data_IF_820531946682
#
_entry.id   IF_820531946682
#
_cell.length_a   1.000
_cell.length_b   1.000
_cell.length_c   1.000
_cell.angle_alpha   90.00
_cell.angle_beta   90.00
_cell.angle_gamma   90.00
#
_symmetry.space_group_name_H-M   'P 1'
#
loop_
_entity.id
_entity.type
_entity.pdbx_description
1 polymer ?
#
# COMPACT_ATOMS: atom_id res chain seq x y z
N UNK A 1 -13.46 20.28 10.39
CA UNK A 1 -13.19 19.34 11.39
C UNK A 1 -13.66 18.68 11.31
N UNK A 2 -14.82 18.66 12.01
CA UNK A 2 -15.62 18.14 13.18
C UNK A 2 -16.76 17.46 11.82
N UNK A 3 -17.27 17.85 10.91
CA UNK A 3 -18.06 17.29 10.17
C UNK A 3 -17.70 15.98 9.32
N UNK A 4 -15.95 15.46 9.29
CA UNK A 4 -15.81 15.08 8.67
C UNK A 4 -15.39 13.53 9.88
N UNK A 5 -15.40 14.09 11.31
CA UNK A 5 -15.59 13.39 12.28
C UNK A 5 -16.80 12.36 12.40
N UNK A 6 -17.86 13.13 12.25
CA UNK A 6 -19.35 12.67 12.48
C UNK A 6 -19.93 12.20 11.21
N UNK A 7 -19.02 12.64 9.79
CA UNK A 7 -19.31 11.52 9.07
C UNK A 7 -18.47 10.01 8.96
N UNK A 8 -17.44 10.33 8.83
CA UNK A 8 -16.76 9.01 10.16
C UNK A 8 -17.01 8.26 10.62
N UNK A 9 -18.05 8.88 11.69
CA UNK A 9 -18.54 8.16 12.87
C UNK A 9 -19.98 7.24 12.40
N UNK A 10 -20.22 8.09 11.63
CA UNK A 10 -21.92 7.81 10.55
C UNK A 10 -21.30 6.46 10.11
N UNK A 11 -20.62 6.52 9.29
CA UNK A 11 -20.26 5.84 8.44
C UNK A 11 -20.26 4.16 8.78
N UNK A 12 -19.22 4.19 10.11
CA UNK A 12 -18.97 3.25 11.30
C UNK A 12 -20.49 2.30 11.54
N UNK A 13 -20.94 3.09 11.83
CA UNK A 13 -22.16 2.93 12.75
C UNK A 13 -23.59 2.00 11.45
N UNK A 14 -22.82 2.38 10.41
CA UNK A 14 -23.83 1.82 9.11
C UNK A 14 -23.33 0.49 8.28
N UNK A 15 -21.73 0.20 8.99
CA UNK A 15 -21.26 -1.05 8.29
C UNK A 15 -21.80 -2.44 9.31
N UNK A 16 -22.24 -2.08 10.47
CA UNK A 16 -22.66 -2.75 11.74
C UNK A 16 -21.31 -3.69 12.32
N UNK A 17 -20.37 -3.63 11.74
CA UNK A 17 -19.07 -4.53 12.45
C UNK A 17 -18.29 -3.77 13.49
N UNK A 18 -18.72 -3.16 13.57
CA UNK A 18 -17.28 -2.13 14.35
C UNK A 18 -17.75 -1.76 15.90
N UNK A 19 -16.83 -2.04 16.41
CA UNK A 19 -16.99 -2.10 18.35
C UNK A 19 -18.20 -0.80 18.65
N UNK A 20 -18.72 -0.59 19.87
CA UNK A 20 -19.97 0.44 20.34
C UNK A 20 -18.64 1.39 21.22
N UNK A 21 -17.43 1.73 20.63
CA UNK A 21 -16.69 2.90 21.11
C UNK A 21 -16.68 3.58 19.78
N UNK A 22 -16.90 4.75 20.34
CA UNK A 22 -16.44 6.39 19.32
C UNK A 22 -14.69 6.54 19.70
N UNK A 23 -14.54 6.54 18.59
CA UNK A 23 -13.07 6.97 18.61
C UNK A 23 -12.97 8.58 18.76
N UNK A 24 -12.04 8.93 20.15
CA UNK A 24 -11.53 9.82 20.20
C UNK A 24 -10.95 10.73 18.76
N UNK A 25 -11.42 12.44 18.87
CA UNK A 25 -10.52 13.10 17.53
C UNK A 25 -9.12 12.74 17.23
N UNK A 26 -8.32 12.76 18.72
CA UNK A 26 -6.61 12.96 18.44
C UNK A 26 -6.43 11.22 18.13
N UNK A 27 -7.31 10.53 18.64
CA UNK A 27 -6.80 8.92 17.68
C UNK A 27 -6.53 8.68 16.24
N UNK A 28 -7.89 9.41 15.80
CA UNK A 28 -7.75 9.41 14.09
C UNK A 28 -7.24 10.67 13.54
N UNK A 29 -6.62 11.58 13.61
CA UNK A 29 -6.14 12.65 13.90
C UNK A 29 -4.36 12.30 14.18
N UNK A 30 -4.12 11.78 14.94
CA UNK A 30 -3.11 11.39 15.73
C UNK A 30 -2.86 12.84 16.03
N UNK A 31 -3.46 13.68 16.76
CA UNK A 31 -3.47 14.88 17.78
C UNK A 31 -2.73 14.08 18.80
N UNK A 32 -3.25 13.44 19.26
CA UNK A 32 -2.96 12.75 20.73
C UNK A 32 -2.35 10.79 20.43
N UNK A 33 -1.28 10.71 20.41
CA UNK A 33 -0.50 9.37 20.46
C UNK A 33 -1.04 8.44 21.88
N UNK A 34 -1.54 9.19 22.73
CA UNK A 34 -1.66 8.40 23.87
C UNK A 34 -2.88 8.06 23.30
N UNK A 35 -4.00 8.59 22.81
CA UNK A 35 -5.34 8.23 22.77
C UNK A 35 -5.55 6.92 21.10
N UNK A 36 -4.17 7.57 20.76
CA UNK A 36 -4.13 6.09 19.56
C UNK A 36 -3.74 4.67 20.23
N UNK A 37 -2.41 4.61 20.90
CA UNK A 37 -2.71 3.41 21.55
C UNK A 37 -3.49 2.82 22.61
N UNK A 38 -4.47 3.66 23.51
CA UNK A 38 -5.62 3.34 24.18
C UNK A 38 -6.29 2.51 23.73
N UNK A 39 -6.59 3.15 22.05
CA UNK A 39 -7.73 2.38 21.13
C UNK A 39 -6.61 1.42 20.45
N UNK A 40 -5.46 1.13 20.61
CA UNK A 40 -4.67 -0.58 20.21
C UNK A 40 -4.97 -0.94 21.23
N UNK A 41 -4.59 -0.71 22.76
CA UNK A 41 -4.58 -1.73 23.77
C UNK A 41 -6.39 -2.09 23.60
N UNK A 42 -7.56 -1.48 23.55
CA UNK A 42 -8.66 -2.59 23.04
C UNK A 42 -8.69 -3.03 22.48
N UNK A 43 -8.19 -3.05 21.04
CA UNK A 43 -8.02 -4.00 20.22
C UNK A 43 -7.20 -5.22 19.67
N UNK A 44 -6.47 -5.17 21.19
CA UNK A 44 -5.22 -5.95 21.27
C UNK A 44 -4.32 -6.07 20.12
N UNK A 45 -3.41 -4.69 19.57
CA UNK A 45 -2.81 -4.88 18.59
C UNK A 45 -1.43 -3.69 19.32
N UNK A 46 -0.50 -4.86 19.35
CA UNK A 46 0.86 -4.35 19.05
C UNK A 46 1.24 -3.53 18.71
N UNK A 47 1.57 -3.30 17.64
CA UNK A 47 2.25 -2.42 16.40
C UNK A 47 1.33 -1.86 15.46
N UNK A 48 1.31 -0.69 15.31
CA UNK A 48 0.58 -0.41 14.10
C UNK A 48 1.39 0.46 13.23
N UNK A 49 1.27 0.27 11.86
CA UNK A 49 2.06 0.70 10.63
C UNK A 49 0.91 2.14 9.70
N UNK A 50 1.36 3.15 10.14
CA UNK A 50 0.17 4.08 9.92
C UNK A 50 0.40 4.32 8.16
N UNK A 51 -1.03 4.39 7.25
CA UNK A 51 -1.13 5.08 6.12
C UNK A 51 -1.65 6.45 6.20
N UNK A 52 -1.28 7.73 5.16
CA UNK A 52 -2.06 8.49 5.14
C UNK A 52 -3.62 7.63 4.93
N UNK A 53 -4.34 8.49 5.06
CA UNK A 53 -6.18 8.86 4.78
C UNK A 53 -7.09 9.15 4.23
N UNK A 54 -6.11 10.57 3.83
CA UNK A 54 -7.04 11.89 3.35
C UNK A 54 -6.04 11.77 2.20
N UNK A 55 -4.96 11.85 2.13
CA UNK A 55 -3.91 12.18 1.21
C UNK A 55 -4.12 11.20 0.23
N UNK A 56 -4.49 11.42 -1.00
CA UNK A 56 -4.35 10.16 -1.70
C UNK A 56 -4.01 11.03 -3.90
N UNK A 57 -3.38 10.26 -3.86
CA UNK A 57 -3.29 10.77 -5.51
C UNK A 57 -2.82 11.98 -5.84
N UNK A 58 -3.32 12.92 -6.54
CA UNK A 58 -3.37 13.91 -7.41
C UNK A 58 -4.15 14.81 -5.83
N UNK A 59 -3.19 15.43 -5.43
CA UNK A 59 -4.09 16.69 -4.40
C UNK A 59 -4.23 18.10 -4.92
N UNK A 60 -2.83 18.37 -5.72
CA UNK A 60 -2.93 19.65 -6.49
C UNK A 60 -2.38 19.63 -8.07
N UNK A 61 -2.82 20.93 -8.40
CA UNK A 61 -2.99 20.95 -9.63
C UNK A 61 -1.21 21.31 -9.89
N UNK A 62 -0.42 22.10 -9.29
CA UNK A 62 1.02 22.01 -9.16
C UNK A 62 0.93 21.16 -8.37
N UNK A 63 2.83 20.52 -9.14
CA UNK A 63 3.03 19.57 -9.12
C UNK A 63 4.01 19.83 -7.51
N UNK A 64 4.45 21.25 -7.52
CA UNK A 64 5.13 21.65 -6.65
C UNK A 64 4.65 21.63 -4.93
N UNK A 65 3.69 22.19 -5.22
CA UNK A 65 2.43 22.72 -4.01
C UNK A 65 2.05 21.22 -3.26
N UNK A 66 1.93 20.03 -4.98
CA UNK A 66 1.36 18.74 -3.95
C UNK A 66 2.64 18.38 -3.06
N UNK A 67 3.61 18.31 -3.87
CA UNK A 67 5.24 18.27 -2.92
C UNK A 67 5.26 18.16 -1.24
N UNK A 68 5.28 20.05 -1.07
CA UNK A 68 5.76 20.49 -0.60
C UNK A 68 4.18 19.94 0.58
N UNK A 69 3.10 19.60 0.43
CA UNK A 69 2.02 19.39 1.34
C UNK A 69 2.11 17.89 1.62
N UNK A 70 2.54 16.80 0.72
CA UNK A 70 3.04 15.30 1.01
C UNK A 70 3.94 15.89 1.98
N UNK A 71 5.22 16.30 2.46
CA UNK A 71 5.89 16.60 3.01
C UNK A 71 5.58 17.05 4.61
N UNK A 72 4.73 18.28 4.02
CA UNK A 72 4.20 18.30 5.62
C UNK A 72 3.38 17.34 6.12
N UNK A 73 2.41 16.54 5.49
CA UNK A 73 2.16 15.07 5.93
C UNK A 73 3.48 14.50 6.13
N UNK A 74 4.44 14.01 5.65
CA UNK A 74 5.09 13.46 6.52
C UNK A 74 5.90 13.63 7.88
N UNK A 75 5.89 15.19 8.06
CA UNK A 75 6.69 16.01 8.86
C UNK A 75 6.05 15.61 10.21
N UNK A 76 4.13 15.49 10.18
CA UNK A 76 3.61 15.88 11.10
C UNK A 76 3.43 14.53 11.69
N UNK A 77 3.38 13.25 10.36
CA UNK A 77 2.85 11.81 11.20
C UNK A 77 4.59 11.43 11.70
N UNK A 78 5.27 11.84 11.31
CA UNK A 78 7.16 11.16 11.97
C UNK A 78 6.96 12.10 13.79
N UNK A 79 6.80 13.31 13.09
CA UNK A 79 6.74 13.93 14.53
C UNK A 79 5.53 12.80 15.80
N UNK A 80 4.51 12.90 15.45
CA UNK A 80 3.30 12.38 16.09
C UNK A 80 4.04 10.97 16.56
N UNK A 81 4.68 10.21 15.27
CA UNK A 81 5.00 8.92 15.86
C UNK A 81 6.02 8.76 16.95
N UNK A 82 7.00 9.56 16.86
CA UNK A 82 8.54 9.95 17.72
C UNK A 82 8.59 8.95 18.86
N UNK A 83 7.52 9.91 19.81
CA UNK A 83 7.31 9.15 21.43
C UNK A 83 7.01 8.14 21.60
N UNK A 84 6.24 7.71 20.37
CA UNK A 84 5.47 5.92 20.41
C UNK A 84 6.21 4.99 19.20
N UNK A 85 7.39 5.29 18.97
CA UNK A 85 7.86 4.64 17.61
C UNK A 85 8.16 3.10 18.35
N UNK A 86 8.27 2.81 19.24
CA UNK A 86 7.98 1.23 19.60
C UNK A 86 6.68 0.49 19.34
N UNK A 87 5.86 1.03 19.04
CA UNK A 87 4.29 0.98 19.00
C UNK A 87 3.51 1.80 18.11
N UNK A 88 3.95 3.10 17.18
CA UNK A 88 3.66 3.57 16.01
C UNK A 88 4.64 3.69 15.20
N UNK A 89 4.47 3.16 14.34
CA UNK A 89 5.26 3.39 12.46
C UNK A 89 4.34 4.27 11.41
N UNK A 90 4.92 4.61 10.55
CA UNK A 90 4.16 5.42 9.85
C UNK A 90 5.17 5.30 8.12
N UNK A 91 4.19 5.64 7.27
CA UNK A 91 4.97 5.83 6.19
C UNK A 91 4.62 7.15 5.19
N UNK A 92 5.65 7.25 4.33
CA UNK A 92 5.98 8.62 4.27
C UNK A 92 5.12 8.53 2.46
N UNK A 93 4.73 9.37 1.99
CA UNK A 93 4.19 9.65 0.80
C UNK A 93 5.44 10.47 0.31
N UNK A 94 5.34 9.78 -1.34
CA UNK A 94 6.67 9.81 -2.16
C UNK A 94 5.99 10.85 -3.29
N UNK A 95 6.60 12.23 -3.55
CA UNK A 95 5.89 13.06 -4.64
C UNK A 95 6.21 12.77 -5.61
N UNK A 96 5.82 12.18 -6.56
CA UNK A 96 6.49 11.63 -7.69
C UNK A 96 6.51 12.75 -8.79
N UNK A 97 5.33 13.64 -8.81
CA UNK A 97 5.46 14.50 -9.90
C UNK A 97 6.52 15.81 -9.91
N UNK A 98 7.24 15.91 -8.67
CA UNK A 98 8.15 17.02 -8.51
C UNK A 98 9.54 16.29 -8.20
N UNK A 99 10.48 15.55 -9.01
CA UNK A 99 11.80 14.96 -8.28
C UNK A 99 12.73 15.75 -7.14
N UNK A 100 12.42 16.91 -7.34
CA UNK A 100 13.39 18.10 -6.17
C UNK A 100 12.59 18.08 -4.58
N UNK A 101 11.08 17.92 -5.10
CA UNK A 101 10.17 17.47 -4.10
C UNK A 101 10.07 15.86 -3.13
N UNK A 102 10.58 15.27 -3.80
CA UNK A 102 10.83 13.77 -4.14
C UNK A 102 12.08 13.27 -2.93
N UNK A 103 12.93 14.23 -3.63
CA UNK A 103 14.42 14.19 -2.96
C UNK A 103 14.45 14.13 -1.14
N UNK A 104 13.60 15.74 -1.35
CA UNK A 104 13.42 16.17 -0.51
C UNK A 104 12.73 15.81 0.65
N UNK A 105 11.72 14.90 0.46
CA UNK A 105 10.59 14.27 1.38
C UNK A 105 11.79 12.84 1.52
N UNK A 106 12.01 11.91 0.65
CA UNK A 106 13.03 10.96 1.27
C UNK A 106 14.31 11.20 2.36
N UNK A 107 15.19 12.27 2.13
CA UNK A 107 16.11 12.82 3.19
C UNK A 107 14.94 12.95 4.35
N UNK A 108 13.64 13.87 4.44
CA UNK A 108 13.38 13.41 5.50
C UNK A 108 12.47 12.11 6.19
N UNK A 109 11.76 11.77 5.29
CA UNK A 109 11.64 10.16 5.73
C UNK A 109 12.45 9.47 6.44
N UNK A 110 13.51 9.21 5.83
CA UNK A 110 15.02 8.43 6.52
C UNK A 110 15.22 9.05 7.63
N UNK A 111 15.53 10.14 7.86
CA UNK A 111 16.46 11.00 8.89
C UNK A 111 15.09 10.94 10.40
N UNK A 112 13.56 11.11 9.92
CA UNK A 112 12.56 11.01 10.79
C UNK A 112 12.10 9.53 11.61
N UNK A 113 12.93 8.21 10.47
CA UNK A 113 12.46 6.96 10.85
C UNK A 113 11.29 6.27 10.21
N UNK A 114 10.66 6.45 9.29
CA UNK A 114 9.86 6.08 7.84
C UNK A 114 9.76 5.17 7.94
N UNK A 115 8.82 4.04 8.41
CA UNK A 115 8.85 2.24 7.75
C UNK A 115 9.17 1.96 6.32
N UNK A 116 8.53 2.97 5.27
CA UNK A 116 8.15 2.86 4.30
C UNK A 116 7.93 4.12 3.77
N UNK A 117 7.87 4.46 2.44
CA UNK A 117 7.35 5.50 1.51
C UNK A 117 5.90 4.54 0.60
N UNK A 118 5.37 5.91 0.68
CA UNK A 118 3.72 5.07 0.01
C UNK A 118 3.66 5.83 -1.69
N UNK A 119 3.75 5.13 -2.71
CA UNK A 119 2.83 5.86 -3.70
C UNK A 119 1.52 5.26 -4.02
N UNK A 120 1.03 5.27 -5.45
CA UNK A 120 -0.34 5.18 -5.77
C UNK A 120 0.13 4.10 -7.33
N UNK A 121 -1.13 3.37 -7.88
CA UNK A 121 -0.38 2.36 -8.83
C UNK A 121 -0.01 3.13 -10.74
N UNK A 122 -0.76 4.66 -10.53
CA UNK A 122 -0.02 5.40 -11.45
C UNK A 122 0.47 6.81 -10.76
N UNK A 123 1.01 7.71 -11.64
CA UNK A 123 1.53 9.03 -11.48
C UNK A 123 0.45 9.63 -12.68
N UNK A 124 -0.80 9.94 -12.31
CA UNK A 124 -1.65 10.49 -12.97
C UNK A 124 -1.75 9.50 -14.33
N UNK A 125 -1.32 10.12 -15.53
CA UNK A 125 -2.09 8.61 -16.59
C UNK A 125 -0.21 8.38 -16.86
N UNK A 126 0.94 8.13 -16.12
CA UNK A 126 2.32 7.41 -16.47
C UNK A 126 2.01 6.36 -15.50
N UNK A 127 2.48 5.15 -15.89
CA UNK A 127 2.70 4.33 -15.48
C UNK A 127 4.32 4.55 -14.32
N UNK A 128 4.22 3.95 -13.31
CA UNK A 128 5.52 3.84 -12.05
C UNK A 128 6.62 3.89 -13.26
N UNK A 129 6.52 3.05 -13.95
CA UNK A 129 8.33 2.77 -14.92
C UNK A 129 8.35 3.85 -15.86
N UNK A 130 7.96 4.99 -16.06
CA UNK A 130 7.97 5.64 -17.23
C UNK A 130 9.08 6.31 -16.73
N UNK A 131 9.85 6.16 -17.88
CA UNK A 131 11.41 7.30 -18.04
C UNK A 131 11.01 8.55 -16.88
N UNK A 132 10.44 9.10 -17.17
CA UNK A 132 10.60 10.41 -16.23
C UNK A 132 10.88 10.53 -15.07
N UNK A 133 10.61 9.45 -14.48
CA UNK A 133 10.63 8.54 -12.98
C UNK A 133 11.99 8.37 -12.57
N UNK A 134 12.76 7.82 -13.83
CA UNK A 134 13.86 7.23 -13.48
C UNK A 134 15.21 8.09 -12.43
N UNK A 135 15.20 9.32 -12.02
CA UNK A 135 15.92 9.99 -11.35
C UNK A 135 15.38 9.92 -9.77
N UNK A 136 14.05 9.85 -9.70
CA UNK A 136 13.54 9.60 -8.34
C UNK A 136 13.67 7.83 -7.69
N UNK A 137 13.71 6.90 -8.46
CA UNK A 137 13.97 5.52 -8.70
C UNK A 137 15.48 5.15 -8.14
N UNK A 138 16.60 5.95 -9.11
CA UNK A 138 17.52 5.86 -8.79
C UNK A 138 18.17 6.66 -7.24
N UNK A 139 17.59 7.80 -6.95
CA UNK A 139 17.40 7.89 -5.50
C UNK A 139 17.07 6.95 -4.48
N UNK A 140 15.71 6.72 -4.45
CA UNK A 140 14.76 6.12 -3.92
C UNK A 140 15.82 5.08 -3.44
N UNK A 141 15.96 3.93 -4.32
CA UNK A 141 16.40 2.81 -4.09
C UNK A 141 18.32 2.74 -3.20
N UNK A 142 18.49 3.86 -2.77
CA UNK A 142 19.71 4.08 -2.24
C UNK A 142 19.15 4.34 -0.64
N UNK A 143 17.88 4.69 -0.60
CA UNK A 143 17.50 5.55 1.14
C UNK A 143 17.14 3.96 1.61
N UNK A 144 17.14 2.75 0.95
CA UNK A 144 17.06 1.06 1.83
C UNK A 144 15.36 1.09 2.34
N UNK A 145 14.36 1.89 1.99
CA UNK A 145 13.00 1.82 2.57
C UNK A 145 12.62 0.98 1.31
N UNK A 146 11.47 0.08 1.78
CA UNK A 146 10.56 -0.91 1.36
C UNK A 146 9.58 0.48 0.32
N UNK A 147 8.67 0.09 -0.43
CA UNK A 147 7.70 0.53 -1.73
C UNK A 147 6.70 0.22 -0.79
N UNK A 148 5.76 1.03 -1.07
CA UNK A 148 4.19 0.08 -0.69
C UNK A 148 3.32 1.36 -1.77
N UNK A 149 2.70 0.02 -2.44
CA UNK A 149 1.74 0.99 -3.50
C UNK A 149 0.12 0.12 -3.15
N UNK A 150 0.06 1.69 -2.74
CA UNK A 150 -1.69 1.48 -1.83
C UNK A 150 -2.87 1.96 -2.80
N UNK A 151 -4.20 1.11 -2.92
CA UNK A 151 -5.04 1.78 -3.38
C UNK A 151 -5.64 2.82 -3.51
N UNK A 152 -5.57 4.02 -4.46
CA UNK A 152 -6.10 5.23 -4.85
C UNK A 152 -7.02 5.00 -6.69
N UNK A 153 -7.76 5.85 -6.83
CA UNK A 153 -7.71 6.33 -8.12
C UNK A 153 -6.52 7.40 -9.13
N UNK A 154 -5.93 6.63 -9.06
CA UNK A 154 -4.32 7.74 -9.82
C UNK A 154 -4.84 7.79 -10.64
N UNK A 155 -5.37 6.75 -11.60
CA UNK A 155 -5.43 7.13 -12.99
C UNK A 155 -7.12 7.90 -13.21
N UNK A 156 -6.57 9.00 -13.46
CA UNK A 156 -7.84 10.02 -14.10
C UNK A 156 -8.43 9.42 -15.07
N UNK A 157 -8.25 8.88 -16.07
CA UNK A 157 -9.23 8.29 -17.23
C UNK A 157 -9.94 6.92 -16.84
N UNK A 158 -9.50 5.99 -16.09
CA UNK A 158 -10.50 5.25 -14.82
C UNK A 158 -11.40 5.83 -13.94
N UNK A 159 -10.88 6.49 -13.31
CA UNK A 159 -11.41 7.71 -12.50
C UNK A 159 -12.91 8.42 -13.57
N UNK A 160 -12.90 8.93 -14.50
CA UNK A 160 -14.20 9.50 -15.04
C UNK A 160 -14.70 7.87 -15.72
N UNK A 161 -14.77 6.83 -15.79
CA UNK A 161 -15.28 5.59 -16.05
C UNK A 161 -16.34 5.62 -14.87
N UNK A 162 -15.36 5.57 -13.47
CA UNK A 162 -16.75 5.15 -12.71
C UNK A 162 -17.81 6.31 -12.00
N UNK A 163 -18.99 5.80 -12.46
CA UNK A 163 -20.55 6.36 -12.46
C UNK A 163 -21.15 5.94 -10.97
N UNK A 164 -20.44 5.15 -9.90
CA UNK A 164 -20.99 4.85 -8.56
C UNK A 164 -19.85 4.04 -8.00
N UNK A 165 -19.82 4.40 -6.13
CA UNK A 165 -19.12 3.67 -5.34
C UNK A 165 -18.71 2.30 -5.79
N UNK A 166 -19.63 1.30 -6.39
CA UNK A 166 -19.54 0.19 -6.56
C UNK A 166 -18.15 0.29 -7.76
N UNK A 167 -18.34 0.92 -8.94
CA UNK A 167 -17.44 1.24 -9.90
C UNK A 167 -16.39 0.79 -8.79
N UNK A 168 -16.05 2.28 -8.56
CA UNK A 168 -14.99 2.45 -7.77
C UNK A 168 -14.20 1.20 -7.23
N UNK A 169 -14.86 0.46 -6.04
CA UNK A 169 -14.75 -0.90 -5.41
C UNK A 169 -14.10 -1.56 -6.44
N UNK A 170 -15.07 -2.16 -7.50
CA UNK A 170 -14.37 -3.02 -8.26
C UNK A 170 -13.25 -3.02 -9.26
N UNK A 171 -13.30 -1.98 -9.91
CA UNK A 171 -12.43 -1.33 -10.66
C UNK A 171 -11.11 -0.92 -10.48
N UNK A 172 -11.41 0.22 -9.19
CA UNK A 172 -10.55 1.10 -8.83
C UNK A 172 -9.66 0.39 -7.59
N UNK A 173 -10.04 -0.69 -7.20
CA UNK A 173 -8.81 -1.10 -6.48
C UNK A 173 -8.03 -2.22 -7.35
N UNK A 174 -8.32 -3.00 -8.00
CA UNK A 174 -7.62 -4.00 -8.67
C UNK A 174 -7.15 -3.63 -10.07
N UNK A 175 -7.80 -2.33 -10.74
CA UNK A 175 -6.52 -2.59 -11.86
C UNK A 175 -5.30 -1.08 -11.65
N UNK A 176 -5.36 -0.59 -10.32
CA UNK A 176 -3.98 0.14 -10.04
C UNK A 176 -3.45 -0.55 -9.71
N UNK A 177 -3.15 -1.56 -9.43
CA UNK A 177 -2.57 -2.58 -8.50
C UNK A 177 -1.86 -3.57 -9.80
N UNK A 178 -2.96 -3.80 -11.05
CA UNK A 178 -2.45 -4.80 -12.20
C UNK A 178 -1.44 -3.71 -12.76
N UNK A 179 -1.86 -2.38 -13.00
CA UNK A 179 -0.82 -1.43 -13.35
C UNK A 179 0.76 -0.92 -13.07
N UNK A 180 0.49 -0.91 -11.66
CA UNK A 180 1.94 -1.23 -10.86
C UNK A 180 2.90 -2.27 -11.11
N UNK A 181 2.10 -3.40 -10.87
CA UNK A 181 2.57 -4.71 -11.41
C UNK A 181 3.00 -5.10 -12.26
N UNK A 182 2.53 -4.58 -13.74
CA UNK A 182 3.17 -4.27 -14.84
C UNK A 182 4.09 -3.78 -15.06
N UNK A 183 4.47 -2.55 -14.29
CA UNK A 183 5.64 -1.35 -13.93
C UNK A 183 6.54 -2.34 -13.37
N UNK A 184 6.33 -3.32 -12.30
CA UNK A 184 7.44 -3.74 -10.93
C UNK A 184 7.95 -4.60 -11.51
N UNK A 185 7.19 -5.80 -12.43
CA UNK A 185 7.63 -7.16 -13.06
C UNK A 185 7.56 -6.97 -14.34
N UNK A 186 6.36 -6.64 -14.90
CA UNK A 186 6.40 -7.10 -16.51
C UNK A 186 7.46 -5.67 -17.48
N UNK A 187 7.99 -4.60 -16.60
CA UNK A 187 8.75 -3.63 -17.52
C UNK A 187 10.14 -3.55 -16.60
N UNK A 188 10.38 -4.63 -15.94
CA UNK A 188 11.41 -5.10 -15.71
C UNK A 188 11.92 -4.05 -14.45
N UNK A 189 11.74 -3.40 -13.25
CA UNK A 189 11.44 -2.33 -12.75
C UNK A 189 12.55 -3.27 -11.37
N UNK A 190 12.06 -4.46 -11.35
CA UNK A 190 12.67 -5.33 -9.70
C UNK A 190 14.21 -5.50 -10.36
N UNK A 191 14.15 -6.02 -11.86
CA UNK A 191 15.19 -6.79 -12.32
C UNK A 191 16.40 -5.47 -12.30
N UNK A 192 15.91 -3.93 -12.31
CA UNK A 192 16.56 -3.20 -12.81
C UNK A 192 17.39 -2.32 -11.38
N UNK A 193 15.92 -2.70 -10.33
CA UNK A 193 16.39 -2.07 -8.81
C UNK A 193 15.98 -3.26 -8.38
N UNK A 194 17.95 -3.85 -8.21
CA UNK A 194 17.38 -5.71 -7.33
C UNK A 194 17.51 -5.27 -5.58
N UNK A 195 17.52 -4.41 -4.96
CA UNK A 195 16.68 -4.14 -3.97
C UNK A 195 15.85 -2.91 -3.48
N UNK A 196 14.78 -3.31 -4.26
CA UNK A 196 13.40 -2.59 -4.38
C UNK A 196 12.64 -3.64 -3.53
N UNK A 197 12.14 -3.40 -2.77
CA UNK A 197 11.01 -4.56 -1.78
C UNK A 197 9.46 -3.85 -2.45
N UNK A 198 8.57 -4.26 -2.76
CA UNK A 198 7.20 -3.51 -2.98
C UNK A 198 5.84 -4.20 -2.12
N UNK A 199 5.60 -3.49 -1.86
CA UNK A 199 4.08 -4.05 -0.78
C UNK A 199 2.99 -3.66 -1.68
N UNK A 200 2.03 -4.45 -2.10
CA UNK A 200 0.41 -4.37 -2.43
C UNK A 200 -0.46 -3.63 -1.31
N UNK A 201 -1.03 -2.97 -1.11
CA UNK A 201 -1.89 -2.54 -0.18
C UNK A 201 -3.37 -2.08 -0.10
N UNK A 202 -4.48 -3.38 0.12
CA UNK A 202 -5.48 -2.79 -0.34
C UNK A 202 -6.12 -2.48 -1.33
N UNK A 203 -5.76 -3.95 -2.27
CA UNK A 203 -6.02 -4.10 -3.21
C UNK A 203 -6.73 -5.64 -3.61
N UNK A 204 -7.22 -6.42 -2.20
CA UNK A 204 -6.89 -8.19 -1.84
C UNK A 204 -6.09 -8.55 -2.56
N UNK A 205 -5.92 -9.52 -2.81
CA UNK A 205 -4.60 -10.74 -3.29
C UNK A 205 -5.55 -11.38 -4.75
N UNK A 206 -6.77 -11.49 -5.22
CA UNK A 206 -7.28 -12.65 -5.85
C UNK A 206 -6.32 -11.21 -7.48
N UNK A 207 -6.10 -10.64 -7.61
CA UNK A 207 -5.61 -9.97 -8.89
C UNK A 207 -4.54 -10.25 -9.77
N UNK A 208 -3.55 -10.70 -8.25
CA UNK A 208 -2.36 -11.63 -8.54
C UNK A 208 -2.08 -13.12 -9.36
N UNK A 209 -3.14 -13.75 -9.55
CA UNK A 209 -3.25 -14.76 -10.18
C UNK A 209 -3.67 -14.57 -11.52
N UNK A 210 -4.39 -13.75 -11.95
CA UNK A 210 -4.83 -13.20 -13.06
C UNK A 210 -3.69 -12.29 -14.06
N UNK A 211 -2.87 -12.06 -13.51
CA UNK A 211 -1.28 -10.63 -13.55
C UNK A 211 -0.25 -11.74 -14.14
N UNK A 212 0.08 -12.76 -13.01
CA UNK A 212 0.75 -13.72 -13.28
C UNK A 212 0.78 -14.66 -14.56
N UNK A 213 -0.52 -15.23 -14.18
CA UNK A 213 -1.17 -16.50 -15.73
C UNK A 213 -1.04 -15.65 -16.92
N UNK A 214 -1.42 -14.24 -16.66
CA UNK A 214 -1.30 -13.27 -17.77
C UNK A 214 0.36 -13.07 -18.50
N UNK A 215 0.81 -12.93 -17.76
CA UNK A 215 2.40 -12.89 -18.12
C UNK A 215 2.85 -13.10 -18.86
N UNK A 216 2.73 -14.88 -17.50
CA UNK A 216 3.56 -16.11 -18.40
C UNK A 216 2.98 -17.03 -19.74
N UNK A 217 1.73 -16.39 -19.57
CA UNK A 217 1.06 -17.24 -21.06
C UNK A 217 1.78 -16.27 -22.26
N UNK A 218 1.68 -15.21 -22.52
CA UNK A 218 2.23 -14.16 -23.43
C UNK A 218 3.41 -13.92 -23.50
N UNK A 219 4.24 -14.27 -22.27
CA UNK A 219 5.40 -13.86 -22.13
C UNK A 219 6.87 -14.33 -23.75
N UNK A 220 6.83 -15.32 -24.32
CA UNK A 220 7.43 -15.57 -25.33
C UNK A 220 6.77 -14.92 -26.81
N UNK A 221 5.11 -15.37 -26.73
CA UNK A 221 5.02 -14.05 -27.82
C UNK A 221 5.07 -12.56 -27.83
N UNK A 222 5.28 -11.77 -26.39
CA UNK A 222 5.93 -10.18 -26.27
C UNK A 222 7.10 -10.37 -26.87
N UNK A 223 8.09 -11.19 -26.58
CA UNK A 223 9.50 -11.28 -27.08
C UNK A 223 9.33 -10.88 -27.92
N UNK A 224 8.86 -12.00 -28.69
CA UNK A 224 9.15 -11.91 -30.13
C UNK A 224 8.93 -10.50 -30.98
N UNK A 225 7.27 -9.59 -30.11
CA UNK A 225 6.85 -8.89 -31.09
C UNK A 225 7.01 -7.06 -30.44
N UNK A 226 7.63 -7.29 -29.42
CA UNK A 226 8.42 -6.13 -28.83
C UNK A 226 9.72 -5.02 -29.95
N UNK A 227 9.29 -4.27 -29.85
CA UNK A 227 10.58 -3.38 -30.29
C UNK A 227 11.63 -2.75 -29.68
N UNK A 228 11.26 -2.88 -28.60
CA UNK A 228 12.21 -2.40 -27.26
C UNK A 228 12.44 -3.75 -26.51
N UNK A 229 12.89 -5.09 -26.39
CA UNK A 229 13.14 -5.86 -25.40
C UNK A 229 14.07 -5.51 -24.42
N UNK A 230 14.52 -4.29 -24.30
CA UNK A 230 14.99 -3.61 -22.77
C UNK A 230 13.73 -3.40 -21.63
N UNK A 231 12.32 -3.38 -22.55
CA UNK A 231 11.37 -3.04 -21.58
C UNK A 231 10.57 -4.46 -20.71
N UNK A 232 11.63 -5.41 -21.18
CA UNK A 232 10.83 -6.81 -20.57
C UNK A 232 11.74 -7.42 -19.31
N UNK A 233 10.99 -8.09 -18.60
CA UNK A 233 11.33 -8.13 -17.45
C UNK A 233 13.09 -9.47 -17.83
N UNK A 234 14.06 -9.55 -17.16
CA UNK A 234 14.77 -10.55 -17.41
C UNK A 234 14.90 -11.76 -16.69
N UNK A 235 14.26 -11.83 -15.51
CA UNK A 235 13.63 -12.84 -14.83
C UNK A 235 12.52 -13.46 -14.94
N UNK A 236 12.02 -14.53 -15.12
CA UNK A 236 10.74 -15.41 -14.89
C UNK A 236 10.27 -14.56 -13.65
N UNK A 237 8.84 -14.46 -14.12
CA UNK A 237 7.19 -13.68 -13.22
C UNK A 237 7.57 -14.55 -12.21
N UNK A 238 7.41 -15.51 -12.28
CA UNK A 238 7.16 -16.53 -10.97
C UNK A 238 8.46 -16.86 -10.09
N UNK A 239 9.34 -16.25 -10.17
CA UNK A 239 11.03 -16.31 -9.88
C UNK A 239 10.67 -14.84 -8.93
N UNK A 240 10.21 -13.89 -9.59
CA UNK A 240 10.05 -12.58 -9.40
C UNK A 240 9.45 -12.72 -8.24
N UNK A 241 7.90 -13.18 -8.08
CA UNK A 241 6.93 -13.45 -7.63
C UNK A 241 7.39 -14.28 -5.88
N UNK A 242 7.86 -15.31 -6.26
CA UNK A 242 8.99 -15.86 -4.91
C UNK A 242 9.90 -15.38 -4.15
N UNK A 243 10.44 -14.07 -4.94
CA UNK A 243 11.89 -13.69 -4.74
C UNK A 243 12.01 -12.82 -3.26
N UNK A 244 10.98 -12.90 -2.48
CA UNK A 244 11.12 -11.79 -1.22
C UNK A 244 10.77 -10.60 -1.83
N UNK A 245 10.76 -10.20 -2.64
CA UNK A 245 10.85 -8.95 -2.37
C UNK A 245 9.32 -8.08 -3.33
N UNK A 246 8.28 -9.27 -3.34
CA UNK A 246 7.01 -8.64 -3.99
C UNK A 246 6.09 -9.42 -2.83
N UNK A 247 5.37 -7.96 -1.84
CA UNK A 247 4.54 -8.58 -0.40
C UNK A 247 3.24 -8.23 -1.07
N UNK A 248 2.00 -8.82 -0.25
CA UNK A 248 0.63 -8.67 -0.62
C UNK A 248 0.08 -8.49 0.42
N UNK A 249 -0.76 -7.64 0.81
CA UNK A 249 -1.86 -6.93 1.82
C UNK A 249 -3.35 -7.45 1.54
N UNK A 250 -3.84 -8.86 1.38
CA UNK A 250 -4.99 -9.58 1.40
C UNK A 250 -5.77 -9.69 2.47
N UNK A 251 -6.98 -9.15 2.41
CA UNK A 251 -7.90 -8.94 3.92
C UNK A 251 -7.93 -10.27 4.62
N UNK A 252 -8.78 -10.30 5.97
CA UNK A 252 -8.75 -11.21 6.74
C UNK A 252 -9.33 -12.12 6.33
N UNK A 253 -10.70 -11.75 5.63
CA UNK A 253 -11.83 -12.51 4.97
C UNK A 253 -11.50 -13.27 3.26
N UNK A 254 -10.51 -12.82 2.63
CA UNK A 254 -9.87 -13.20 1.83
C UNK A 254 -9.95 -14.95 1.59
N UNK A 255 -10.67 -15.35 0.73
CA UNK A 255 -10.86 -16.96 0.74
C UNK A 255 -9.83 -17.19 -0.43
N UNK A 256 -9.09 -16.90 -1.11
CA UNK A 256 -7.79 -17.06 -1.89
C UNK A 256 -6.64 -16.79 -0.57
N UNK A 257 -6.42 -17.04 0.18
CA UNK A 257 -5.77 -16.18 1.12
C UNK A 257 -4.26 -17.93 0.91
N UNK A 258 -4.86 -18.99 1.32
CA UNK A 258 -4.19 -19.75 1.25
C UNK A 258 -3.77 -20.14 -0.02
N UNK A 259 -4.05 -20.27 -1.17
CA UNK A 259 -3.46 -20.24 -2.54
C UNK A 259 -2.40 -18.89 -2.61
N UNK A 260 -2.57 -17.84 -2.08
CA UNK A 260 -1.80 -16.29 -2.08
C UNK A 260 -0.88 -17.18 -1.51
N UNK A 261 -0.84 -17.67 -0.49
CA UNK A 261 0.71 -18.20 0.33
C UNK A 261 1.28 -19.55 -0.47
N UNK A 262 0.34 -20.22 -1.47
CA UNK A 262 1.15 -21.24 -1.91
C UNK A 262 1.82 -20.61 -3.40
N UNK A 263 0.99 -19.25 -3.61
CA UNK A 263 1.75 -18.49 -4.85
C UNK A 263 3.23 -17.99 -4.38
N UNK A 264 2.97 -17.01 -3.58
CA UNK A 264 4.22 -16.48 -2.99
C UNK A 264 4.99 -16.80 -1.99
N UNK A 265 4.73 -17.82 -1.27
CA UNK A 265 5.43 -18.15 0.23
C UNK A 265 4.80 -17.95 1.42
N UNK A 266 5.40 -18.00 2.31
CA UNK A 266 4.10 -17.57 3.91
C UNK A 266 5.29 -16.17 4.42
N UNK A 267 6.10 -16.21 3.85
CA UNK A 267 6.61 -14.87 4.21
C UNK A 267 6.61 -13.17 3.48
N UNK A 268 5.55 -13.44 2.44
CA UNK A 268 5.25 -12.29 1.68
C UNK A 268 3.48 -11.81 2.07
N UNK A 269 3.06 -12.29 3.05
CA UNK A 269 1.80 -11.79 3.13
C UNK A 269 2.02 -10.95 5.13
N UNK A 270 0.97 -9.81 4.40
CA UNK A 270 1.04 -8.43 5.07
C UNK A 270 -0.03 -8.22 5.79
N UNK A 271 -0.42 -8.07 6.88
CA UNK A 271 -1.44 -8.22 7.65
C UNK A 271 -2.18 -7.15 7.57
N UNK A 272 -3.93 -6.32 7.33
CA UNK A 272 -3.93 -5.14 7.73
C UNK A 272 -5.39 -5.37 8.09
N UNK A 273 -5.93 -4.48 8.96
CA UNK A 273 -7.05 -4.15 9.45
C UNK A 273 -7.85 -3.51 8.84
N UNK A 274 -7.05 -2.14 7.67
CA UNK A 274 -8.09 -0.90 7.50
C UNK A 274 -8.26 -0.15 8.60
N UNK A 275 -8.45 -0.17 10.16
CA UNK A 275 -8.55 0.89 11.11
C UNK A 275 -7.59 2.18 10.79
N UNK A 276 -8.59 3.17 10.90
CA UNK A 276 -10.41 2.99 11.28
C UNK A 276 -11.36 3.35 10.34
N UNK A 277 -10.90 3.07 8.97
CA UNK A 277 -11.77 3.56 7.63
C UNK A 277 -13.44 2.52 7.70
N UNK A 278 -14.12 2.95 7.36
CA UNK A 278 -15.66 2.01 7.76
C UNK A 278 -15.76 0.46 7.20
N UNK A 279 -14.87 0.36 5.94
CA UNK A 279 -14.32 -1.40 5.76
C UNK A 279 -13.95 -1.53 6.20
N UNK A 280 -12.96 -1.44 7.53
CA UNK A 280 -11.60 -1.87 8.19
C UNK A 280 -12.41 -2.46 9.51
N UNK A 281 -11.99 -3.56 9.45
CA UNK A 281 -12.77 -4.21 10.63
C UNK A 281 -11.98 -4.61 11.75
N UNK A 282 -12.66 -4.13 13.40
CA UNK A 282 -11.62 -4.16 14.58
C UNK A 282 -11.81 -5.67 15.25
N UNK A 283 -12.14 -6.57 14.61
CA UNK A 283 -12.19 -8.17 14.28
C UNK A 283 -10.68 -8.71 14.09
N UNK A 284 -10.29 -7.82 12.31
CA UNK A 284 -9.71 -8.62 11.65
C UNK A 284 -8.37 -9.83 12.30
N UNK A 285 -7.78 -9.79 12.92
CA UNK A 285 -6.67 -10.34 13.65
C UNK A 285 -7.26 -11.41 14.17
N UNK A 286 -8.53 -11.35 14.61
CA UNK A 286 -9.39 -12.33 15.76
C UNK A 286 -9.89 -13.11 14.23
N UNK A 287 -9.90 -12.71 13.42
CA UNK A 287 -10.36 -13.61 12.17
C UNK A 287 -9.33 -14.59 11.93
N UNK A 288 -8.54 -13.82 11.18
CA UNK A 288 -7.44 -14.38 10.94
C UNK A 288 -6.98 -15.87 11.94
N UNK A 289 -7.01 -15.69 13.19
CA UNK A 289 -6.51 -16.68 14.53
C UNK A 289 -7.45 -17.50 14.48
N UNK A 290 -8.94 -17.48 13.94
CA UNK A 290 -10.01 -18.27 13.79
C UNK A 290 -10.18 -18.96 12.51
N UNK A 291 -9.33 -19.03 11.43
CA UNK A 291 -9.16 -19.86 10.60
C UNK A 291 -8.80 -20.59 10.49
N UNK A 292 -9.53 -21.92 10.00
CA UNK A 292 -8.72 -23.37 9.99
C UNK A 292 -8.14 -23.61 8.83
N UNK A 293 -8.02 -23.11 7.33
CA UNK A 293 -7.21 -23.38 6.33
C UNK A 293 -6.03 -22.71 6.48
N UNK A 294 -5.39 -22.47 7.83
CA UNK A 294 -3.89 -21.69 8.10
C UNK A 294 -3.18 -22.08 9.36
N UNK A 295 -2.38 -22.63 8.96
CA UNK A 295 -1.21 -23.51 10.33
C UNK A 295 -0.64 -22.08 11.21
N UNK A 296 -0.56 -23.02 11.82
CA UNK A 296 -0.04 -21.46 13.30
C UNK A 296 1.01 -20.89 13.16
N UNK A 297 1.32 -21.40 12.00
CA UNK A 297 3.08 -20.36 11.52
C UNK A 297 2.54 -19.86 11.04
N UNK A 298 1.89 -19.77 9.72
CA UNK A 298 1.29 -18.91 8.64
C UNK A 298 0.53 -17.81 9.49
N UNK A 299 -0.65 -17.84 10.48
CA UNK A 299 -0.89 -16.87 11.14
C UNK A 299 -0.66 -16.12 11.44
N UNK A 300 0.99 -16.79 12.59
CA UNK A 300 2.33 -15.56 13.13
C UNK A 300 2.45 -15.20 12.25
N UNK A 301 3.23 -15.45 11.22
CA UNK A 301 3.98 -14.69 9.75
C UNK A 301 2.76 -13.99 9.36
N UNK A 302 2.12 -13.93 9.43
CA UNK A 302 1.14 -12.87 8.46
C UNK A 302 0.53 -11.69 9.55
N UNK A 303 0.55 -12.41 10.39
CA UNK A 303 -0.25 -10.76 11.90
C UNK A 303 0.76 -10.13 12.57
N UNK A 304 2.21 -10.81 12.19
CA UNK A 304 3.47 -10.22 13.12
C UNK A 304 4.65 -10.39 12.42
N UNK A 305 5.85 -11.45 11.92
CA UNK A 305 6.59 -11.35 11.74
C UNK A 305 7.10 -11.00 10.15
N UNK A 306 6.07 -10.88 9.33
CA UNK A 306 6.18 -10.58 7.90
C UNK A 306 6.40 -9.13 7.89
N UNK A 307 5.61 -8.50 8.96
CA UNK A 307 5.61 -6.53 8.34
C UNK A 307 6.80 -5.67 9.06
#
# INVERSE_FOLDING_TARGET
>A
PGMVLEEYGANRSRAGDFTAFSLPVGCVTLGDAGERLAAMDKLGIDVQVLFPSTIYATIASDATLEGELYRAYNRYIGTRCRDAAKRLRWVGLLPMRDAEQAKLAMKEMVSMGAAAAVVFGTVGERMLSHPSFKPIWDEFTQTGLPLCIHMAMSFPPLAQLCESIQDANMIGKAMPAQLAFMSMVGHGMLDKYPSLKVAFLEFGGEWIFYSVGRMKQYAAINKSRMADPGMLPKSDVEDLVKSGRIYLGPESSDFMLPHELKLLGDDQLLYSSDFPHGEGRDNAAMEIIERQDLTKEQKRKFLYDNA
#
